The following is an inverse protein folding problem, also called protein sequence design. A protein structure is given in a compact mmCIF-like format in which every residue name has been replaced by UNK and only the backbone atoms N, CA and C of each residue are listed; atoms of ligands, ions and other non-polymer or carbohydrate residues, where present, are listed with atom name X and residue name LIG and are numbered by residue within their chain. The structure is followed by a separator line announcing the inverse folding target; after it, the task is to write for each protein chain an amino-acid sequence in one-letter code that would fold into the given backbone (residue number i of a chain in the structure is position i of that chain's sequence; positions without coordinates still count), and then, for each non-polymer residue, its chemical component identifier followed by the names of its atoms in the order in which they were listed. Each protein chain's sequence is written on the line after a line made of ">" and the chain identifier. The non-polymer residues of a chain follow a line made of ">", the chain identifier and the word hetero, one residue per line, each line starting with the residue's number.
data_IF_081674063317
#
_entry.id   IF_081674063317
#
_cell.length_a   1.000
_cell.length_b   1.000
_cell.length_c   1.000
_cell.angle_alpha   90.00
_cell.angle_beta   90.00
_cell.angle_gamma   90.00
#
_symmetry.space_group_name_H-M   'P 1'
#
loop_
_entity.id
_entity.type
_entity.pdbx_description
1 polymer ?
#
# COMPACT_ATOMS: atom_id res chain seq x y z
N UNK A 1 16.12 22.49 -15.27
CA UNK A 1 16.06 21.49 -15.37
C UNK A 1 15.22 20.53 -14.22
N UNK A 2 14.38 20.08 -13.22
CA UNK A 2 14.20 19.53 -11.95
C UNK A 2 14.64 18.27 -12.11
N UNK A 3 15.61 18.05 -11.02
CA UNK A 3 16.55 16.68 -11.05
C UNK A 3 15.14 15.43 -10.64
N UNK A 4 15.11 14.63 -11.78
CA UNK A 4 14.09 13.35 -11.88
C UNK A 4 14.46 12.43 -10.70
N UNK A 5 13.57 12.83 -9.47
CA UNK A 5 13.78 12.36 -8.61
C UNK A 5 13.69 10.30 -8.60
N UNK A 6 14.74 10.08 -8.06
CA UNK A 6 15.17 8.45 -8.06
C UNK A 6 13.76 7.36 -7.79
N UNK A 7 12.63 8.55 -6.62
CA UNK A 7 11.82 7.65 -5.66
C UNK A 7 10.72 7.96 -6.21
N UNK A 8 9.64 7.29 -6.50
CA UNK A 8 8.03 7.43 -6.71
C UNK A 8 7.35 6.89 -5.88
N UNK A 9 6.11 8.01 -5.26
CA UNK A 9 5.36 7.56 -4.21
C UNK A 9 4.13 6.77 -4.78
N UNK A 10 4.21 5.67 -3.77
CA UNK A 10 2.87 4.34 -4.22
C UNK A 10 1.95 4.20 -3.14
N UNK A 11 0.97 4.06 -3.47
CA UNK A 11 -0.63 3.57 -2.48
C UNK A 11 -0.29 1.86 -2.37
N UNK A 12 0.09 1.73 -1.11
CA UNK A 12 -0.32 0.19 -0.53
C UNK A 12 -2.17 0.15 -0.22
N UNK A 13 -2.58 -0.86 -0.79
CA UNK A 13 -3.71 -1.22 -0.45
C UNK A 13 -3.88 -2.56 0.05
N UNK A 14 -4.75 -2.74 1.19
CA UNK A 14 -5.24 -3.94 2.02
C UNK A 14 -5.72 -4.72 1.25
N UNK A 15 -4.81 -6.68 1.37
CA UNK A 15 -5.81 -7.34 0.73
C UNK A 15 -6.80 -7.66 0.85
N UNK A 16 -7.30 -7.04 2.72
CA UNK A 16 -8.54 -7.96 3.39
C UNK A 16 -9.68 -7.18 2.35
N UNK A 17 -8.91 -5.84 2.09
CA UNK A 17 -10.68 -5.42 0.44
C UNK A 17 -11.51 -4.36 1.62
N UNK A 18 -10.60 -4.15 2.54
CA UNK A 18 -11.23 -2.88 3.44
C UNK A 18 -11.06 -1.55 3.07
N UNK A 19 -10.18 -1.33 2.14
CA UNK A 19 -9.85 0.29 1.72
C UNK A 19 -8.95 0.93 2.20
N UNK A 20 -8.61 0.14 3.67
CA UNK A 20 -7.25 0.85 4.29
C UNK A 20 -6.28 0.80 3.35
N UNK A 21 -5.52 2.32 3.74
CA UNK A 21 -4.54 2.39 2.27
C UNK A 21 -2.89 3.25 3.28
N UNK A 22 -2.11 3.00 2.97
CA UNK A 22 -0.68 3.38 3.11
C UNK A 22 -0.07 4.30 1.68
N UNK A 23 1.10 5.07 2.27
CA UNK A 23 1.68 5.74 1.23
C UNK A 23 3.14 4.81 1.53
N UNK A 24 3.91 4.55 0.41
CA UNK A 24 5.25 4.08 0.45
C UNK A 24 5.91 4.90 -0.68
N UNK A 25 7.40 4.85 -0.65
CA UNK A 25 8.32 5.63 -1.81
C UNK A 25 9.37 4.44 -2.03
N UNK A 26 9.25 3.91 -3.41
CA UNK A 26 9.86 3.11 -4.33
C UNK A 26 10.78 3.36 -5.08
N UNK A 27 12.00 2.79 -5.25
CA UNK A 27 13.04 3.41 -6.03
C UNK A 27 12.41 3.39 -7.61
N UNK A 28 12.14 4.30 -8.58
CA UNK A 28 11.90 3.89 -9.77
C UNK A 28 12.40 3.21 -10.77
N UNK A 29 13.49 2.35 -10.68
CA UNK A 29 14.00 1.51 -11.40
C UNK A 29 14.02 -0.16 -10.43
N UNK A 30 12.97 0.22 -9.50
CA UNK A 30 12.38 -1.20 -8.91
C UNK A 30 11.63 -2.10 -9.83
N UNK A 31 11.76 -3.76 -10.18
CA UNK A 31 11.45 -4.49 -11.21
C UNK A 31 10.14 -5.08 -10.12
N UNK A 32 10.34 -5.24 -9.41
CA UNK A 32 9.09 -5.16 -8.22
C UNK A 32 8.13 -4.60 -7.53
N UNK A 33 7.14 -4.77 -7.50
CA UNK A 33 5.70 -4.43 -6.86
C UNK A 33 6.43 -4.40 -5.24
N UNK A 34 5.76 -3.57 -4.59
CA UNK A 34 5.98 -3.42 -3.07
C UNK A 34 5.08 -4.24 -2.29
N UNK A 35 5.28 -5.40 -1.94
CA UNK A 35 4.32 -5.91 -0.93
C UNK A 35 4.98 -6.21 0.53
N UNK A 36 4.15 -5.33 1.66
CA UNK A 36 4.26 -5.65 2.95
C UNK A 36 3.18 -5.97 3.40
N UNK A 37 4.00 -6.70 5.07
CA UNK A 37 2.69 -7.32 6.34
C UNK A 37 3.06 -5.70 6.75
N UNK A 38 1.18 -5.49 7.30
CA UNK A 38 1.40 -4.10 8.05
C UNK A 38 -0.03 -4.46 8.34
N UNK A 39 -0.40 -3.74 9.59
CA UNK A 39 -1.69 -3.47 10.66
C UNK A 39 -2.68 -2.85 9.60
N UNK A 40 -3.60 -3.70 9.42
CA UNK A 40 -4.92 -2.78 9.03
C UNK A 40 -5.80 -3.47 10.29
N UNK A 41 -6.14 -1.68 10.49
CA UNK A 41 -7.66 -1.62 11.93
C UNK A 41 -8.84 -2.23 11.62
N UNK A 42 -9.09 -2.29 10.51
CA UNK A 42 -10.64 -2.98 9.80
C UNK A 42 -10.32 -4.30 9.26
N UNK A 43 -9.32 -4.74 9.01
CA UNK A 43 -9.34 -6.43 8.60
C UNK A 43 -9.80 -6.81 9.85
N UNK A 44 -10.93 -8.38 9.49
CA UNK A 44 -11.99 -9.25 10.42
C UNK A 44 -10.46 -10.35 10.53
N UNK A 45 -9.92 -10.88 11.54
CA UNK A 45 -9.01 -11.67 12.01
C UNK A 45 -10.22 -13.06 11.99
N UNK A 46 -10.14 -13.90 10.94
CA UNK A 46 -10.85 -15.23 11.43
C UNK A 46 -10.76 -15.74 12.38
N UNK A 47 -9.41 -15.90 12.85
CA UNK A 47 -8.85 -16.82 14.38
C UNK A 47 -9.91 -16.52 15.83
N UNK A 48 -10.15 -15.46 15.83
CA UNK A 48 -10.93 -14.62 16.54
C UNK A 48 -12.10 -13.76 16.51
N UNK A 49 -12.67 -13.51 15.55
CA UNK A 49 -13.46 -12.91 15.16
C UNK A 49 -13.63 -11.14 15.03
N UNK A 50 -12.78 -10.60 15.82
CA UNK A 50 -12.38 -9.34 15.95
C UNK A 50 -11.47 -8.36 14.88
N UNK A 51 -12.06 -7.23 15.26
CA UNK A 51 -11.35 -6.41 14.00
C UNK A 51 -9.71 -5.96 14.57
N UNK A 52 -9.09 -5.84 13.22
CA UNK A 52 -7.81 -5.30 13.26
C UNK A 52 -6.56 -6.46 13.09
N UNK A 53 -6.16 -6.68 11.75
CA UNK A 53 -4.79 -7.74 11.87
C UNK A 53 -4.03 -7.12 10.74
N UNK A 54 -2.71 -7.94 11.10
CA UNK A 54 -1.61 -7.37 10.10
C UNK A 54 -1.92 -8.15 9.02
N UNK A 55 -2.40 -7.57 7.59
CA UNK A 55 -2.28 -8.38 6.53
C UNK A 55 -1.69 -7.67 5.63
N UNK A 56 -1.43 -8.42 4.29
CA UNK A 56 -0.59 -7.94 3.01
C UNK A 56 -1.16 -7.00 2.51
N UNK A 57 -0.20 -5.96 1.78
CA UNK A 57 -0.54 -4.45 1.60
C UNK A 57 0.05 -4.78 0.18
N UNK A 58 -0.52 -4.57 -1.27
CA UNK A 58 -0.77 -4.16 -2.52
C UNK A 58 -0.36 -3.16 -3.01
N UNK A 59 0.55 -3.09 -3.72
CA UNK A 59 1.13 -1.92 -4.37
C UNK A 59 -0.05 -1.40 -5.88
N UNK A 60 -0.69 -0.61 -5.57
CA UNK A 60 -1.36 -0.08 -6.47
C UNK A 60 -1.03 1.47 -6.95
N UNK A 61 -1.74 1.93 -8.10
CA UNK A 61 -1.14 2.92 -8.64
C UNK A 61 -1.81 4.22 -7.98
N UNK A 62 -0.88 5.46 -8.12
CA UNK A 62 -2.07 6.71 -7.28
C UNK A 62 -2.73 7.24 -7.89
N UNK A 63 -3.91 7.60 -7.35
CA UNK A 63 -4.78 8.11 -7.68
C UNK A 63 -4.41 9.49 -8.65
N UNK A 64 -5.01 9.89 -9.86
CA UNK A 64 -4.45 10.69 -10.78
C UNK A 64 -4.58 12.12 -9.92
N UNK A 65 -3.36 13.05 -10.02
CA UNK A 65 -3.56 14.39 -9.46
C UNK A 65 -4.33 15.31 -9.96
N UNK A 66 -5.59 15.01 -10.94
CA UNK A 66 -5.83 16.13 -11.67
C UNK A 66 -7.21 14.98 -12.21
N UNK A 67 -8.63 15.36 -11.82
CA UNK A 67 -9.61 14.83 -12.34
C UNK A 67 -9.87 15.13 -14.15
#
# INVERSE_FOLDING_TARGET
>A
MAKKSSVVKVRLESTAGTGYRYYAKRANKAEYKINKKKYDPWAENPETGKKGMHVMFEEKKLPPAKK
#
